data_IF_482835198206
#
_entry.id   IF_482835198206
#
_cell.length_a   1.000
_cell.length_b   1.000
_cell.length_c   1.000
_cell.angle_alpha   90.00
_cell.angle_beta   90.00
_cell.angle_gamma   90.00
#
_symmetry.space_group_name_H-M   'P 1'
#
loop_
_entity.id
_entity.type
_entity.pdbx_description
1 polymer ?
#
# COMPACT_ATOMS: atom_id res chain seq x y z
N UNK A 1 40.89 6.81 121.29
CA UNK A 1 41.85 7.80 120.93
C UNK A 1 42.21 8.56 119.70
N UNK A 2 41.78 9.75 119.08
CA UNK A 2 41.91 10.89 118.09
C UNK A 2 41.50 10.48 116.68
N UNK A 3 40.60 11.09 116.59
CA UNK A 3 40.52 12.35 116.21
C UNK A 3 40.32 12.38 114.42
N UNK A 4 38.63 12.77 114.10
CA UNK A 4 38.72 13.98 113.06
C UNK A 4 39.25 14.10 111.80
N UNK A 5 38.37 14.40 110.55
CA UNK A 5 38.08 15.30 110.12
C UNK A 5 37.05 15.17 108.87
N UNK A 6 36.51 16.19 108.91
CA UNK A 6 35.77 16.28 107.89
C UNK A 6 35.92 16.86 106.96
N UNK A 7 35.36 16.39 105.16
CA UNK A 7 36.00 16.83 104.28
C UNK A 7 34.44 17.43 103.31
N UNK A 8 33.59 18.29 103.20
CA UNK A 8 32.54 18.56 102.37
C UNK A 8 32.88 18.61 100.72
N UNK A 9 31.96 17.48 100.33
CA UNK A 9 31.88 17.47 99.01
C UNK A 9 30.96 18.57 98.10
N UNK A 10 31.39 19.38 97.33
CA UNK A 10 30.67 19.95 96.60
C UNK A 10 29.49 19.40 95.32
N UNK A 11 28.42 19.59 95.44
CA UNK A 11 27.35 19.47 94.85
C UNK A 11 27.21 20.20 93.51
N UNK A 12 27.59 19.52 92.68
CA UNK A 12 28.22 19.87 91.12
C UNK A 12 26.75 19.93 90.58
N UNK A 13 25.93 20.88 90.37
CA UNK A 13 24.60 21.43 89.49
C UNK A 13 25.19 20.81 87.94
N UNK A 14 24.65 19.31 87.83
CA UNK A 14 24.05 19.32 86.12
C UNK A 14 22.95 20.05 85.69
N UNK A 15 23.61 20.62 84.47
CA UNK A 15 22.79 21.66 83.45
C UNK A 15 21.81 20.53 82.95
N UNK A 16 21.22 20.97 82.92
CA UNK A 16 20.03 19.95 81.88
C UNK A 16 20.35 20.15 80.56
N UNK A 17 20.32 18.91 79.97
CA UNK A 17 20.87 19.04 78.32
C UNK A 17 19.21 19.34 77.75
N UNK A 18 19.81 20.69 76.77
CA UNK A 18 18.86 21.07 76.24
C UNK A 18 18.34 19.99 74.76
N UNK A 19 17.29 19.37 74.34
CA UNK A 19 17.04 18.61 73.78
C UNK A 19 16.91 19.61 72.81
N UNK A 20 17.37 19.55 71.09
CA UNK A 20 16.94 20.24 70.12
C UNK A 20 16.02 20.45 69.66
N UNK A 21 15.00 21.26 70.05
CA UNK A 21 13.93 22.11 69.63
C UNK A 21 13.80 21.50 68.18
N UNK A 22 13.08 20.58 67.28
CA UNK A 22 12.69 20.40 66.32
C UNK A 22 12.22 20.84 65.93
N UNK A 23 12.86 21.91 64.54
CA UNK A 23 11.98 23.07 63.86
C UNK A 23 11.28 22.29 63.10
N UNK A 24 9.66 22.23 63.45
CA UNK A 24 8.72 21.66 62.52
C UNK A 24 8.32 22.70 61.91
N UNK A 25 8.45 22.49 60.14
CA UNK A 25 8.17 23.36 59.18
C UNK A 25 6.85 23.41 59.17
N UNK A 26 6.26 24.51 59.98
CA UNK A 26 5.26 25.02 59.71
C UNK A 26 4.78 25.46 58.10
N UNK A 27 4.64 24.38 57.08
CA UNK A 27 4.20 25.16 56.37
C UNK A 27 2.70 26.02 56.13
N UNK A 28 2.92 26.88 55.58
CA UNK A 28 1.95 28.13 55.68
C UNK A 28 0.61 27.45 54.58
N UNK A 29 -0.22 28.22 55.01
CA UNK A 29 -1.44 27.38 54.40
C UNK A 29 -1.98 27.64 53.10
N UNK A 30 -0.91 28.14 52.18
CA UNK A 30 -1.15 28.65 51.04
C UNK A 30 -0.01 26.87 50.50
N UNK A 31 1.43 26.47 50.73
CA UNK A 31 1.85 25.73 50.80
C UNK A 31 1.15 24.07 51.03
N UNK A 32 0.37 24.16 51.98
CA UNK A 32 -0.47 23.04 52.48
C UNK A 32 -1.47 23.06 51.10
N UNK A 33 -2.44 23.64 50.61
CA UNK A 33 -3.20 24.02 49.94
C UNK A 33 -2.35 22.99 48.28
N UNK A 34 -1.62 24.06 47.76
CA UNK A 34 -0.69 23.76 46.53
C UNK A 34 -0.10 22.14 46.80
N UNK A 35 0.39 21.62 48.18
CA UNK A 35 1.09 20.38 48.08
C UNK A 35 -0.21 18.97 47.84
N UNK A 36 -1.50 19.28 48.09
CA UNK A 36 -2.64 18.56 48.04
C UNK A 36 -3.08 18.63 46.56
N UNK A 37 -3.60 20.54 45.96
CA UNK A 37 -3.91 20.23 44.61
C UNK A 37 -3.39 20.15 43.54
N UNK A 38 -1.80 20.34 43.64
CA UNK A 38 -0.75 20.35 42.56
C UNK A 38 -0.68 18.69 42.08
N UNK A 39 -0.54 17.74 42.97
CA UNK A 39 -0.87 16.14 42.80
C UNK A 39 -2.35 15.60 42.06
N UNK A 40 -2.96 16.47 42.56
CA UNK A 40 -4.18 15.98 41.79
C UNK A 40 -4.12 16.39 40.49
N UNK A 41 -4.02 17.89 40.24
CA UNK A 41 -4.37 18.39 39.00
C UNK A 41 -2.97 17.99 38.12
N UNK A 42 -1.87 17.78 38.26
CA UNK A 42 -0.87 16.59 37.24
C UNK A 42 -1.56 15.52 36.90
N UNK A 43 -1.95 14.88 38.28
CA UNK A 43 -2.39 13.22 37.85
C UNK A 43 -4.34 13.51 37.07
N UNK A 44 -4.96 14.18 37.04
CA UNK A 44 -6.06 14.99 36.10
C UNK A 44 -5.26 15.42 34.72
N UNK A 45 -4.31 15.94 34.76
CA UNK A 45 -4.01 16.23 33.12
C UNK A 45 -3.14 14.73 32.96
N UNK A 46 -2.55 13.75 33.46
CA UNK A 46 -1.87 13.23 32.93
C UNK A 46 -2.81 12.28 32.36
N UNK A 47 -4.02 11.94 33.08
CA UNK A 47 -5.16 11.58 32.61
C UNK A 47 -5.70 11.71 31.56
N UNK A 48 -5.86 13.12 31.25
CA UNK A 48 -6.51 13.43 29.87
C UNK A 48 -5.65 13.43 29.18
N UNK A 49 -4.12 13.42 28.73
CA UNK A 49 -3.34 13.20 27.90
C UNK A 49 -3.77 12.04 27.22
N UNK A 50 -3.66 10.86 28.18
CA UNK A 50 -3.35 9.65 27.96
C UNK A 50 -5.05 9.08 27.55
N UNK A 51 -5.85 9.47 27.70
CA UNK A 51 -7.28 9.41 27.58
C UNK A 51 -7.31 10.18 25.95
N UNK A 52 -6.96 11.55 25.53
CA UNK A 52 -6.25 11.84 24.45
C UNK A 52 -6.06 11.32 23.21
N UNK A 53 -4.98 11.13 23.76
CA UNK A 53 -3.75 10.62 23.19
C UNK A 53 -4.25 8.94 22.59
N UNK A 54 -4.83 7.94 23.33
CA UNK A 54 -5.58 7.06 22.89
C UNK A 54 -6.95 7.25 22.07
N UNK A 55 -7.70 8.17 22.61
CA UNK A 55 -8.64 8.29 21.32
C UNK A 55 -8.33 9.03 19.72
N UNK A 56 -7.65 9.71 19.97
CA UNK A 56 -6.79 10.32 18.44
C UNK A 56 -5.77 9.36 17.64
N UNK A 57 -5.43 8.40 18.59
CA UNK A 57 -4.86 7.22 17.80
C UNK A 57 -5.68 6.59 17.17
N UNK A 58 -6.81 5.86 17.77
CA UNK A 58 -7.55 5.16 17.24
C UNK A 58 -8.42 5.73 15.88
N UNK A 59 -8.55 7.17 16.13
CA UNK A 59 -9.53 7.84 15.21
C UNK A 59 -8.50 7.79 13.88
N UNK A 60 -7.03 8.19 14.06
CA UNK A 60 -6.20 8.31 12.83
C UNK A 60 -5.72 7.08 12.23
N UNK A 61 -5.81 5.93 13.26
CA UNK A 61 -5.68 4.69 12.57
C UNK A 61 -7.07 4.42 11.58
N UNK A 62 -8.25 4.52 12.25
CA UNK A 62 -9.28 4.64 11.34
C UNK A 62 -9.60 5.13 10.26
N UNK A 63 -9.31 6.35 10.57
CA UNK A 63 -8.94 6.95 9.27
C UNK A 63 -8.39 6.94 8.31
N UNK A 64 -6.98 6.80 8.59
CA UNK A 64 -5.82 6.19 7.54
C UNK A 64 -6.45 4.76 6.93
N UNK A 65 -6.72 4.24 7.63
CA UNK A 65 -7.66 2.82 6.97
C UNK A 65 -8.12 3.03 6.09
N UNK A 66 -9.76 3.79 6.00
CA UNK A 66 -10.66 3.99 5.58
C UNK A 66 -10.18 4.51 3.79
N UNK A 67 -8.56 5.91 4.28
CA UNK A 67 -8.01 6.67 3.01
C UNK A 67 -7.57 5.08 2.40
N UNK A 68 -6.42 4.21 2.64
CA UNK A 68 -6.33 3.29 2.01
C UNK A 68 -7.18 2.40 1.34
N UNK A 69 -8.05 2.20 2.14
CA UNK A 69 -8.94 1.42 1.08
C UNK A 69 -9.77 2.45 -0.16
N UNK A 70 -9.92 3.04 0.24
CA UNK A 70 -10.23 4.43 -0.99
C UNK A 70 -9.63 4.41 -2.19
N UNK A 71 -8.58 4.65 -1.63
CA UNK A 71 -7.26 4.63 -2.34
C UNK A 71 -7.18 3.61 -3.36
N UNK A 72 -6.93 2.14 -2.65
CA UNK A 72 -6.85 1.17 -3.44
C UNK A 72 -8.25 0.57 -4.38
N UNK A 73 -9.43 1.29 -4.12
CA UNK A 73 -10.50 1.12 -4.53
C UNK A 73 -10.40 1.79 -5.88
N UNK A 74 -9.74 2.81 -5.84
CA UNK A 74 -9.55 3.85 -7.07
C UNK A 74 -8.80 3.86 -7.74
N UNK A 75 -7.67 3.13 -7.04
CA UNK A 75 -6.45 2.46 -8.36
C UNK A 75 -6.74 1.22 -8.80
N UNK A 76 -7.77 0.02 -8.05
CA UNK A 76 -7.98 -0.50 -8.93
C UNK A 76 -9.36 -0.44 -9.97
N UNK A 77 -9.84 0.23 -9.24
CA UNK A 77 -11.05 1.07 -10.76
C UNK A 77 -10.13 1.10 -11.80
N UNK A 78 -9.21 2.48 -11.54
CA UNK A 78 -8.49 2.63 -12.82
C UNK A 78 -7.98 1.80 -13.81
N UNK A 79 -7.39 0.84 -12.90
CA UNK A 79 -6.65 -0.83 -13.62
C UNK A 79 -7.79 -0.78 -14.96
N UNK A 80 -9.30 -1.85 -14.00
CA UNK A 80 -10.22 -2.18 -14.57
C UNK A 80 -10.92 -1.27 -15.81
N UNK A 81 -10.94 0.12 -15.54
CA UNK A 81 -11.06 0.84 -16.86
C UNK A 81 -10.00 0.87 -17.94
N UNK A 82 -8.43 0.81 -17.40
CA UNK A 82 -7.55 0.87 -18.24
C UNK A 82 -7.86 0.08 -19.27
N UNK A 83 -7.79 -1.64 -18.73
CA UNK A 83 -7.84 -3.13 -19.13
C UNK A 83 -9.49 -2.83 -20.09
N UNK A 84 -10.66 -2.67 -19.78
CA UNK A 84 -12.01 -2.17 -20.20
C UNK A 84 -11.62 -1.63 -21.72
N UNK A 85 -11.07 -0.50 -21.23
CA UNK A 85 -11.14 0.36 -22.53
C UNK A 85 -10.15 0.10 -23.85
N UNK A 86 -8.92 -0.75 -23.59
CA UNK A 86 -8.35 -1.51 -24.18
C UNK A 86 -8.74 -2.82 -25.17
N UNK A 87 -9.71 -3.67 -24.17
CA UNK A 87 -10.38 -4.48 -24.53
C UNK A 87 -11.27 -3.86 -25.99
N UNK A 88 -11.93 -3.30 -25.50
CA UNK A 88 -13.27 -2.47 -26.20
C UNK A 88 -12.37 -1.58 -27.14
N UNK A 89 -10.98 -1.05 -27.60
CA UNK A 89 -10.20 -1.20 -28.76
C UNK A 89 -9.89 -2.09 -29.77
N UNK A 90 -9.44 -3.22 -29.04
CA UNK A 90 -9.19 -4.68 -29.86
C UNK A 90 -10.31 -5.09 -30.27
N UNK A 91 -11.96 -5.10 -29.77
CA UNK A 91 -13.35 -5.29 -30.00
C UNK A 91 -13.92 -4.51 -31.76
N UNK A 92 -13.21 -3.12 -31.24
CA UNK A 92 -13.65 -2.17 -32.16
C UNK A 92 -12.86 -2.46 -33.86
N UNK A 93 -11.34 -3.00 -33.49
CA UNK A 93 -10.39 -3.58 -34.81
C UNK A 93 -10.95 -4.66 -35.20
N UNK A 94 -11.73 -5.74 -34.67
CA UNK A 94 -12.03 -6.83 -34.81
C UNK A 94 -13.25 -6.39 -35.73
N UNK A 95 -14.53 -5.55 -35.22
CA UNK A 95 -15.43 -5.43 -35.81
C UNK A 95 -15.08 -5.11 -37.34
N UNK A 96 -13.98 -3.88 -37.12
CA UNK A 96 -14.13 -3.34 -38.47
C UNK A 96 -13.09 -4.02 -39.50
N UNK A 97 -12.59 -5.39 -39.06
CA UNK A 97 -12.13 -5.94 -40.19
C UNK A 97 -12.89 -7.52 -40.40
N UNK A 98 -13.75 -7.68 -39.46
CA UNK A 98 -14.87 -8.53 -40.00
C UNK A 98 -15.70 -8.00 -41.11
N UNK A 99 -16.71 -6.56 -40.86
CA UNK A 99 -16.73 -5.48 -41.84
C UNK A 99 -16.75 -5.03 -43.00
N UNK A 100 -15.29 -4.75 -42.90
CA UNK A 100 -14.87 -3.92 -44.18
C UNK A 100 -14.58 -4.82 -45.28
N UNK A 101 -14.49 -6.36 -44.96
CA UNK A 101 -14.19 -7.01 -46.03
C UNK A 101 -12.52 -7.68 -46.04
N UNK A 102 -11.88 -6.96 -45.40
CA UNK A 102 -10.51 -6.85 -45.18
C UNK A 102 -10.44 -8.81 -44.56
N UNK A 103 -11.19 -9.18 -43.66
CA UNK A 103 -10.73 -10.94 -43.83
C UNK A 103 -10.78 -11.50 -44.68
N UNK A 104 -11.24 -11.63 -46.27
CA UNK A 104 -11.30 -12.22 -47.10
C UNK A 104 -10.44 -11.25 -48.44
N UNK A 105 -9.92 -10.31 -47.90
CA UNK A 105 -9.00 -9.71 -49.35
C UNK A 105 -7.79 -9.16 -48.45
N UNK A 106 -6.84 -10.26 -48.66
CA UNK A 106 -5.57 -10.11 -48.11
C UNK A 106 -4.64 -8.69 -48.49
N UNK A 107 -4.47 -7.58 -49.36
CA UNK A 107 -4.15 -6.64 -49.48
C UNK A 107 -4.91 -5.42 -48.64
N UNK A 108 -6.36 -5.54 -48.62
CA UNK A 108 -7.21 -4.89 -47.77
C UNK A 108 -6.92 -4.95 -46.45
N UNK A 109 -6.65 -6.45 -45.82
CA UNK A 109 -6.30 -6.77 -44.51
C UNK A 109 -4.46 -5.83 -44.26
N UNK A 110 -3.78 -6.38 -45.09
CA UNK A 110 -2.62 -5.37 -45.12
C UNK A 110 -2.30 -4.24 -44.53
N UNK A 111 -2.81 -3.24 -45.43
CA UNK A 111 -3.10 -1.66 -45.32
C UNK A 111 -4.44 -1.56 -43.76
N UNK A 112 -5.18 -2.40 -43.54
CA UNK A 112 -5.96 -1.98 -42.35
C UNK A 112 -5.26 -2.26 -41.11
N UNK A 113 -4.02 -3.39 -41.51
CA UNK A 113 -2.91 -3.86 -39.76
C UNK A 113 -2.02 -2.65 -39.83
N UNK A 114 -1.35 -2.10 -41.60
CA UNK A 114 -0.49 -0.78 -41.25
C UNK A 114 -1.26 0.81 -41.12
N UNK A 115 -2.63 0.77 -41.07
CA UNK A 115 -3.26 1.54 -40.61
C UNK A 115 -3.14 1.94 -39.12
N UNK A 116 -3.71 0.73 -38.73
CA UNK A 116 -3.62 0.32 -36.80
C UNK A 116 -2.90 0.52 -35.97
N UNK A 117 -1.24 0.44 -36.76
CA UNK A 117 0.13 0.21 -36.60
C UNK A 117 0.29 1.34 -35.02
N UNK A 118 0.16 2.36 -35.48
CA UNK A 118 0.55 3.50 -34.82
C UNK A 118 -1.03 3.95 -33.99
N UNK A 119 -1.82 3.62 -33.91
CA UNK A 119 -2.91 3.65 -33.54
C UNK A 119 -3.37 3.97 -31.76
N UNK A 120 -1.99 3.39 -31.10
CA UNK A 120 -1.72 3.68 -29.52
C UNK A 120 -0.51 3.13 -29.31
N UNK A 121 -0.05 3.60 -28.47
CA UNK A 121 1.91 2.97 -27.97
C UNK A 121 1.14 2.10 -27.33
N UNK A 122 0.50 1.69 -26.52
CA UNK A 122 0.26 0.64 -25.72
C UNK A 122 0.25 -0.55 -26.41
N UNK A 123 -0.22 -0.63 -27.53
CA UNK A 123 0.03 -2.02 -28.56
C UNK A 123 1.08 -2.03 -29.47
N UNK A 124 1.90 -2.54 -28.53
CA UNK A 124 3.15 -3.25 -28.41
C UNK A 124 3.26 -4.31 -30.05
N UNK A 125 3.98 -3.34 -31.00
CA UNK A 125 3.87 -3.89 -32.36
C UNK A 125 2.11 -4.33 -33.22
N UNK A 126 1.78 -3.69 -32.57
CA UNK A 126 0.34 -3.50 -32.99
C UNK A 126 -0.48 -4.53 -33.41
N UNK A 127 -1.44 -4.59 -34.07
CA UNK A 127 -2.37 -6.07 -34.21
C UNK A 127 -1.31 -6.63 -35.33
N UNK A 128 -1.77 -8.72 -35.24
CA UNK A 128 -1.67 -9.16 -35.89
C UNK A 128 -2.45 -10.14 -36.47
N UNK A 129 -2.79 -10.61 -37.55
CA UNK A 129 -3.90 -11.69 -37.73
C UNK A 129 -2.80 -13.06 -37.92
N UNK A 130 -3.14 -14.57 -37.49
CA UNK A 130 -2.68 -15.20 -37.58
C UNK A 130 -3.58 -16.54 -38.26
N UNK A 131 -3.53 -16.92 -39.22
CA UNK A 131 -4.18 -18.05 -39.74
C UNK A 131 -3.63 -19.74 -39.33
N UNK A 132 -4.68 -20.70 -39.88
CA UNK A 132 -4.04 -22.17 -38.93
C UNK A 132 -2.93 -22.90 -39.11
N UNK A 133 -2.47 -22.40 -40.21
CA UNK A 133 -1.05 -22.47 -40.79
C UNK A 133 -0.20 -22.46 -39.88
N UNK A 134 -0.33 -20.82 -39.10
CA UNK A 134 0.55 -20.03 -38.30
C UNK A 134 0.94 -19.73 -39.19
N UNK A 135 0.30 -18.68 -40.35
CA UNK A 135 1.38 -17.34 -40.85
C UNK A 135 0.98 -16.39 -40.45
N UNK A 136 1.32 -15.47 -39.80
CA UNK A 136 1.46 -14.07 -39.46
C UNK A 136 1.00 -13.11 -40.79
N UNK A 137 0.27 -12.49 -40.87
CA UNK A 137 -0.10 -11.31 -40.97
C UNK A 137 0.23 -10.02 -39.82
N UNK A 138 0.99 -8.90 -40.18
CA UNK A 138 1.34 -7.56 -39.36
C UNK A 138 1.77 -6.61 -39.83
N UNK A 139 1.48 -5.55 -39.13
CA UNK A 139 1.96 -3.92 -40.01
C UNK A 139 3.40 -4.72 -40.82
N UNK A 140 3.51 -3.76 -41.47
CA UNK A 140 4.71 -3.50 -42.87
C UNK A 140 6.20 -3.09 -41.65
N UNK A 141 5.35 -1.89 -41.35
CA UNK A 141 6.93 -1.54 -39.85
C UNK A 141 7.02 -2.60 -39.04
N UNK A 142 6.21 -3.21 -38.86
CA UNK A 142 6.55 -3.91 -37.41
C UNK A 142 7.39 -4.90 -37.58
N UNK A 143 8.74 -4.53 -37.42
CA UNK A 143 9.99 -5.17 -37.11
C UNK A 143 9.78 -6.44 -36.10
N UNK A 144 9.40 -6.70 -35.02
CA UNK A 144 8.85 -7.76 -33.89
C UNK A 144 9.05 -9.55 -34.76
N UNK A 145 9.84 -10.24 -34.30
CA UNK A 145 9.86 -11.90 -35.11
C UNK A 145 8.88 -12.75 -34.12
N UNK A 146 8.15 -13.07 -34.82
CA UNK A 146 7.00 -14.20 -34.36
C UNK A 146 7.22 -15.42 -34.86
N UNK A 147 8.27 -16.07 -33.68
CA UNK A 147 8.83 -17.48 -33.70
C UNK A 147 7.31 -18.60 -33.61
N UNK A 148 7.13 -19.70 -34.41
CA UNK A 148 6.28 -20.30 -33.87
C UNK A 148 4.78 -19.77 -33.54
N UNK A 149 4.41 -19.39 -34.12
CA UNK A 149 2.80 -18.35 -33.67
C UNK A 149 1.70 -19.67 -32.99
N UNK A 150 2.07 -20.69 -33.64
CA UNK A 150 1.08 -21.75 -32.58
C UNK A 150 1.04 -21.98 -31.07
N UNK A 151 2.29 -22.03 -31.03
CA UNK A 151 2.86 -21.99 -29.46
C UNK A 151 2.63 -20.84 -28.93
N UNK A 152 2.41 -19.80 -29.43
CA UNK A 152 2.21 -18.85 -28.74
C UNK A 152 0.83 -18.31 -27.77
N UNK A 153 0.81 -18.03 -26.42
CA UNK A 153 -0.52 -18.50 -25.30
C UNK A 153 -1.31 -17.15 -26.30
N UNK A 154 -1.24 -17.01 -27.04
CA UNK A 154 -2.02 -15.71 -27.49
C UNK A 154 -3.14 -16.15 -28.51
N UNK A 155 -2.61 -17.16 -29.43
CA UNK A 155 -2.85 -18.02 -30.71
C UNK A 155 -3.67 -19.47 -29.80
N UNK A 156 -3.15 -19.70 -29.11
CA UNK A 156 -4.01 -20.88 -28.32
C UNK A 156 -5.56 -20.11 -27.59
N UNK A 157 -5.31 -19.28 -27.03
CA UNK A 157 -6.20 -19.04 -25.99
C UNK A 157 -6.95 -18.19 -27.28
N UNK A 158 -6.74 -17.37 -28.09
CA UNK A 158 -7.51 -16.90 -29.44
C UNK A 158 -8.60 -17.76 -30.07
N UNK A 159 -8.17 -18.66 -30.44
CA UNK A 159 -8.74 -20.08 -30.65
C UNK A 159 -9.98 -20.59 -29.98
N UNK A 160 -10.10 -20.42 -28.80
CA UNK A 160 -10.62 -20.76 -27.99
C UNK A 160 -11.66 -19.54 -27.80
N UNK A 161 -12.07 -18.12 -28.28
CA UNK A 161 -12.85 -17.24 -27.98
C UNK A 161 -13.28 -16.53 -28.91
N UNK A 162 -14.39 -16.64 -29.34
CA UNK A 162 -15.36 -15.20 -30.25
C UNK A 162 -15.13 -14.00 -29.94
N UNK A 163 -14.96 -13.99 -29.04
CA UNK A 163 -14.67 -12.53 -27.99
C UNK A 163 -13.25 -12.25 -27.67
N UNK A 164 -12.71 -10.89 -28.45
CA UNK A 164 -11.46 -10.59 -27.27
C UNK A 164 -11.18 -10.80 -26.36
N UNK A 165 -10.20 -10.85 -25.68
CA UNK A 165 -10.36 -11.42 -24.00
C UNK A 165 -8.56 -11.35 -24.17
N UNK A 166 -8.35 -11.51 -22.76
CA UNK A 166 -6.92 -11.37 -22.06
C UNK A 166 -5.99 -12.86 -22.11
N UNK A 167 -4.97 -13.39 -22.19
CA UNK A 167 -3.91 -13.67 -22.11
C UNK A 167 -3.57 -13.73 -20.30
N UNK A 168 -2.54 -14.51 -19.57
CA UNK A 168 -1.51 -15.04 -18.71
C UNK A 168 -1.01 -13.62 -18.94
N UNK A 169 -0.22 -12.91 -17.93
CA UNK A 169 0.75 -11.80 -18.19
C UNK A 169 2.42 -12.98 -18.52
N UNK A 170 2.96 -12.48 -19.87
CA UNK A 170 4.17 -12.98 -19.73
C UNK A 170 5.32 -11.94 -19.80
N UNK A 171 6.67 -12.36 -19.91
CA UNK A 171 8.02 -11.33 -20.13
C UNK A 171 8.41 -11.34 -21.61
N UNK A 172 7.87 -10.39 -21.93
CA UNK A 172 9.15 -10.33 -23.16
C UNK A 172 10.61 -10.41 -23.47
N UNK A 173 11.09 -10.20 -24.69
CA UNK A 173 12.71 -10.62 -24.42
C UNK A 173 13.42 -9.44 -24.19
N UNK A 174 12.68 -8.47 -23.25
CA UNK A 174 13.47 -7.14 -23.24
C UNK A 174 13.09 -7.08 -21.72
N UNK A 175 12.52 -8.10 -20.96
CA UNK A 175 11.92 -8.31 -19.65
C UNK A 175 11.01 -7.15 -19.30
N UNK A 176 10.06 -7.11 -20.00
CA UNK A 176 8.84 -6.34 -19.79
C UNK A 176 7.87 -7.21 -19.82
N UNK A 177 6.65 -6.57 -18.55
CA UNK A 177 5.77 -6.81 -18.24
C UNK A 177 4.66 -6.88 -19.42
N UNK A 178 4.33 -8.26 -19.82
CA UNK A 178 3.07 -7.78 -21.11
C UNK A 178 1.95 -8.65 -21.01
N UNK A 179 0.78 -8.49 -21.52
CA UNK A 179 -0.18 -9.09 -21.67
C UNK A 179 -0.54 -9.03 -23.24
N UNK A 180 -1.40 -10.53 -23.99
CA UNK A 180 -1.86 -10.42 -25.17
C UNK A 180 -3.53 -10.15 -24.98
N UNK A 181 -4.46 -9.45 -25.87
CA UNK A 181 -5.36 -9.33 -26.30
C UNK A 181 -5.80 -10.22 -27.27
N UNK A 182 -6.69 -11.32 -27.21
CA UNK A 182 -6.84 -12.17 -28.38
C UNK A 182 -8.25 -12.25 -28.63
N UNK A 183 -8.53 -13.01 -30.01
CA UNK A 183 -10.22 -13.56 -30.45
C UNK A 183 -9.91 -13.82 -32.09
N UNK A 184 -10.77 -14.88 -31.53
CA UNK A 184 -10.97 -15.15 -33.18
C UNK A 184 -12.11 -14.23 -34.19
N UNK A 185 -11.06 -14.31 -35.64
CA UNK A 185 -12.00 -13.20 -36.33
C UNK A 185 -13.26 -14.05 -36.99
N UNK A 186 -14.58 -14.02 -36.86
CA UNK A 186 -15.58 -14.45 -37.77
C UNK A 186 -15.11 -14.00 -39.38
N UNK A 187 -14.53 -15.37 -40.35
CA UNK A 187 -14.62 -15.29 -41.67
C UNK A 187 -15.82 -16.18 -42.42
N UNK A 188 -16.47 -17.32 -41.58
CA UNK A 188 -16.93 -18.27 -42.38
C UNK A 188 -16.71 -18.84 -43.11
N UNK A 189 -15.27 -18.72 -43.54
CA UNK A 189 -14.25 -19.65 -44.20
C UNK A 189 -13.50 -20.64 -43.91
N UNK A 190 -12.63 -19.63 -42.91
CA UNK A 190 -11.13 -19.68 -42.48
C UNK A 190 -11.29 -19.19 -40.66
N UNK A 191 -10.60 -20.13 -39.78
CA UNK A 191 -10.41 -19.64 -38.54
C UNK A 191 -8.63 -19.10 -38.76
N UNK A 192 -9.10 -17.29 -38.61
CA UNK A 192 -8.22 -16.69 -38.11
C UNK A 192 -8.07 -15.73 -36.97
N UNK A 193 -6.82 -16.10 -36.40
CA UNK A 193 -6.72 -15.18 -34.85
C UNK A 193 -6.28 -13.34 -34.97
N UNK A 194 -6.82 -12.83 -34.46
CA UNK A 194 -6.90 -11.50 -33.94
C UNK A 194 -6.11 -11.20 -32.57
N UNK A 195 -4.61 -10.65 -32.75
CA UNK A 195 -4.01 -10.86 -31.66
C UNK A 195 -3.37 -9.39 -31.49
N UNK A 196 -3.20 -8.77 -30.41
CA UNK A 196 -2.42 -7.61 -30.36
C UNK A 196 -1.66 -7.54 -28.73
N UNK A 197 -0.44 -7.55 -28.67
CA UNK A 197 0.39 -7.57 -27.05
C UNK A 197 0.15 -5.37 -26.48
N UNK A 198 -0.11 -5.57 -25.17
CA UNK A 198 0.17 -4.41 -24.42
C UNK A 198 1.20 -4.49 -23.53
N UNK A 199 1.66 -3.20 -23.45
CA UNK A 199 2.58 -3.44 -22.29
C UNK A 199 1.80 -2.73 -20.96
N UNK A 200 2.40 -3.50 -19.70
CA UNK A 200 1.43 -3.12 -18.28
C UNK A 200 2.20 -1.87 -18.10
N UNK A 201 3.41 -1.18 -18.73
CA UNK A 201 3.63 0.08 -17.99
C UNK A 201 2.84 1.18 -17.96
N UNK A 202 1.74 1.60 -18.43
CA UNK A 202 0.88 2.35 -18.02
C UNK A 202 -0.33 1.68 -16.37
N UNK A 203 -0.34 0.38 -16.56
CA UNK A 203 -0.51 -0.20 -15.68
C UNK A 203 0.38 0.15 -14.00
N UNK A 204 1.62 -0.18 -14.78
CA UNK A 204 2.73 -0.02 -13.47
C UNK A 204 2.32 2.16 -12.88
N UNK A 205 2.43 2.93 -13.87
CA UNK A 205 2.14 4.06 -13.52
C UNK A 205 1.05 4.60 -12.62
N UNK A 206 -0.38 3.48 -13.12
CA UNK A 206 -1.35 3.76 -12.00
C UNK A 206 -1.01 3.39 -10.73
N UNK A 207 -0.03 2.15 -10.51
CA UNK A 207 0.01 1.51 -9.47
C UNK A 207 1.07 2.44 -8.50
N UNK A 208 1.74 3.23 -9.38
CA UNK A 208 3.10 3.98 -8.38
C UNK A 208 2.32 5.35 -8.11
N UNK A 209 1.30 6.18 -9.19
CA UNK A 209 1.05 7.48 -8.82
C UNK A 209 -0.32 8.01 -8.35
N UNK A 210 -1.48 6.48 -8.12
CA UNK A 210 -2.52 7.11 -7.20
C UNK A 210 -2.96 7.50 -5.92
N UNK A 211 -1.43 6.86 -5.32
CA UNK A 211 -1.82 6.62 -4.07
C UNK A 211 -2.08 8.25 -3.10
N UNK A 212 -3.47 8.42 -2.45
CA UNK A 212 -3.91 9.55 -1.93
C UNK A 212 -3.34 9.95 -0.59
N UNK A 213 -2.42 8.45 0.00
CA UNK A 213 -1.57 8.98 1.30
C UNK A 213 0.04 9.19 1.47
N UNK A 214 0.29 10.00 1.81
CA UNK A 214 1.89 9.90 1.87
C UNK A 214 2.19 8.95 2.36
N UNK A 215 3.40 8.14 1.96
CA UNK A 215 4.29 6.98 2.18
C UNK A 215 3.22 5.63 1.98
N UNK A 216 2.39 5.89 1.61
CA UNK A 216 1.50 4.72 1.20
C UNK A 216 2.26 4.52 -0.16
N UNK A 217 2.01 2.85 -0.26
CA UNK A 217 2.55 2.17 -2.01
C UNK A 217 2.02 1.19 -2.11
N UNK A 218 2.39 0.83 -3.51
CA UNK A 218 1.01 -0.13 -3.92
C UNK A 218 1.77 -1.19 -4.73
N UNK A 219 1.46 -2.55 -4.97
CA UNK A 219 1.55 -3.44 -5.28
C UNK A 219 1.16 -4.29 -6.51
N UNK A 220 0.81 -4.67 -7.46
CA UNK A 220 -0.01 -5.53 -7.71
C UNK A 220 0.72 -6.96 -8.78
N UNK A 221 0.09 -7.67 -8.27
CA UNK A 221 -0.15 -9.41 -7.84
C UNK A 221 -1.13 -10.31 -8.70
N UNK A 222 -0.28 -11.20 -9.81
CA UNK A 222 -1.18 -12.46 -10.69
C UNK A 222 -1.31 -13.58 -8.82
N UNK A 223 -2.41 -13.54 -8.28
CA UNK A 223 -2.62 -14.23 -7.61
C UNK A 223 -2.53 -15.89 -8.18
N UNK A 224 -2.88 -16.05 -9.55
CA UNK A 224 -2.45 -17.79 -10.30
C UNK A 224 -1.05 -18.01 -10.10
N UNK A 225 -0.36 -17.21 -10.53
CA UNK A 225 1.63 -17.14 -10.06
C UNK A 225 2.05 -16.64 -9.23
N UNK A 226 1.36 -15.75 -8.68
CA UNK A 226 2.28 -15.05 -7.73
C UNK A 226 3.41 -13.73 -7.72
N UNK A 227 3.24 -13.70 -9.09
CA UNK A 227 4.34 -12.59 -9.68
C UNK A 227 3.86 -11.67 -9.43
N UNK A 228 4.58 -10.51 -9.55
CA UNK A 228 4.85 -9.51 -8.93
C UNK A 228 4.17 -8.50 -10.37
N UNK A 229 3.44 -7.84 -11.08
CA UNK A 229 3.43 -7.21 -12.24
C UNK A 229 3.59 -5.65 -12.61
N UNK A 230 3.24 -5.22 -11.47
CA UNK A 230 3.78 -3.70 -11.36
C UNK A 230 3.91 -3.67 -9.48
N UNK A 231 5.39 -2.16 -9.48
CA UNK A 231 5.93 -1.94 -8.32
C UNK A 231 6.51 -1.08 -8.26
N UNK A 232 6.50 -0.19 -7.40
CA UNK A 232 7.51 1.21 -7.01
C UNK A 232 9.00 0.82 -7.17
N UNK A 233 8.75 -0.30 -6.34
CA UNK A 233 10.57 -0.89 -6.33
C UNK A 233 10.60 -1.79 -7.82
N UNK A 234 11.24 -1.22 -8.84
CA UNK A 234 11.22 -2.34 -10.03
C UNK A 234 12.51 -3.31 -9.85
N UNK A 235 13.26 -3.43 -8.94
CA UNK A 235 13.57 -4.74 -8.84
C UNK A 235 12.42 -6.39 -8.25
N UNK A 236 11.26 -5.73 -7.69
CA UNK A 236 10.59 -6.61 -7.39
C UNK A 236 9.19 -7.13 -8.59
N UNK A 237 9.35 -6.13 -9.55
CA UNK A 237 8.64 -6.65 -10.55
C UNK A 237 9.29 -7.54 -11.53
N UNK A 238 8.35 -8.97 -11.90
CA UNK A 238 8.70 -10.23 -12.48
C UNK A 238 9.09 -11.34 -11.04
N UNK A 239 9.03 -10.94 -9.60
CA UNK A 239 9.82 -11.88 -8.74
C UNK A 239 8.23 -12.52 -8.76
N UNK A 240 8.51 -13.37 -7.99
CA UNK A 240 7.11 -14.07 -6.85
C UNK A 240 7.41 -14.17 -5.68
N UNK A 241 6.21 -13.90 -4.96
CA UNK A 241 5.49 -13.39 -3.61
C UNK A 241 6.24 -15.32 -2.79
N UNK A 242 5.54 -16.36 -4.00
CA UNK A 242 6.28 -17.32 -3.41
C UNK A 242 7.32 -18.06 -2.98
N UNK A 243 8.70 -17.10 -4.06
CA UNK A 243 9.96 -17.31 -3.67
C UNK A 243 10.40 -16.28 -2.53
N UNK A 244 10.31 -15.54 -2.06
CA UNK A 244 10.66 -14.62 -1.73
C UNK A 244 11.25 -14.62 -0.57
N UNK A 245 12.31 -14.62 0.23
CA UNK A 245 12.83 -14.15 1.45
C UNK A 245 12.27 -13.11 2.17
N UNK A 246 11.51 -11.76 1.79
CA UNK A 246 11.31 -11.01 2.47
C UNK A 246 9.99 -11.71 2.99
N UNK A 247 9.98 -11.36 4.49
CA UNK A 247 8.73 -12.12 5.55
C UNK A 247 7.93 -10.74 5.06
N UNK A 248 7.70 -9.61 4.88
CA UNK A 248 6.18 -8.87 4.86
C UNK A 248 5.75 -9.32 3.48
N UNK A 249 6.37 -9.78 2.21
CA UNK A 249 5.69 -10.38 1.12
C UNK A 249 5.32 -11.54 1.43
N UNK A 250 5.90 -12.55 1.87
CA UNK A 250 5.30 -14.05 2.63
C UNK A 250 4.00 -13.76 3.05
N UNK A 251 3.76 -12.69 4.01
CA UNK A 251 2.73 -12.49 4.49
C UNK A 251 1.32 -12.08 3.87
N UNK A 252 1.68 -11.41 2.86
CA UNK A 252 1.07 -10.78 1.83
C UNK A 252 0.50 -11.56 1.20
N UNK A 253 1.37 -12.27 0.28
CA UNK A 253 0.83 -13.74 -0.61
C UNK A 253 -0.20 -14.59 0.23
N UNK A 254 -0.13 -15.13 1.69
CA UNK A 254 -1.09 -15.42 2.54
C UNK A 254 -2.37 -15.04 3.28
N UNK A 255 -1.87 -13.50 2.57
CA UNK A 255 -3.58 -12.92 2.75
C UNK A 255 -4.15 -12.66 1.33
N UNK A 256 -3.29 -12.74 0.33
CA UNK A 256 -3.79 -12.78 -0.99
C UNK A 256 -4.89 -14.52 -0.91
N UNK A 257 -4.00 -15.73 -0.85
CA UNK A 257 -4.86 -16.93 -0.66
C UNK A 257 -5.44 -17.18 0.11
N UNK A 258 -5.91 -16.47 0.79
CA UNK A 258 -7.41 -16.42 1.92
C UNK A 258 -8.58 -15.15 1.04
N UNK A 259 -7.76 -14.80 0.05
CA UNK A 259 -9.29 -14.24 -0.70
C UNK A 259 -9.75 -12.64 0.72
N UNK A 260 -8.71 -12.45 1.18
CA UNK A 260 -8.93 -11.77 2.38
C UNK A 260 -9.00 -10.01 2.29
N UNK A 261 -9.70 -9.37 1.42
CA UNK A 261 -9.93 -7.51 1.60
C UNK A 261 -10.02 -6.98 2.51
N UNK A 262 -10.20 -7.43 3.94
CA UNK A 262 -10.47 -6.48 5.15
C UNK A 262 -8.63 -5.81 5.06
N UNK A 263 -9.12 -4.97 6.00
CA UNK A 263 -8.12 -4.05 6.21
C UNK A 263 -7.17 -5.25 7.38
N UNK A 264 -5.51 -5.40 7.64
CA UNK A 264 -5.11 -5.89 8.28
C UNK A 264 -4.12 -4.95 8.36
N UNK A 265 -3.27 -5.45 9.66
CA UNK A 265 -1.72 -5.04 9.54
C UNK A 265 -0.98 -6.39 9.98
N UNK A 266 -0.09 -6.26 8.83
CA UNK A 266 0.79 -7.56 8.50
C UNK A 266 2.36 -6.59 9.02
N UNK A 267 2.58 -7.23 9.83
CA UNK A 267 4.07 -6.78 10.46
C UNK A 267 3.85 -5.32 11.10
N UNK A 268 4.77 -4.18 10.44
CA UNK A 268 4.70 -3.00 11.16
C UNK A 268 3.70 -1.94 9.98
N UNK A 269 2.76 -2.83 8.83
CA UNK A 269 2.28 -2.16 8.01
C UNK A 269 0.97 -2.40 7.85
N UNK A 270 0.10 -1.22 8.19
CA UNK A 270 -1.11 -1.77 7.48
C UNK A 270 -1.35 -1.76 5.47
N UNK A 271 -1.90 -3.09 5.98
CA UNK A 271 -2.49 -3.72 4.09
C UNK A 271 -3.96 -3.86 3.97
N UNK A 272 -4.34 -3.26 2.71
CA UNK A 272 -5.90 -3.76 1.82
C UNK A 272 -5.03 -4.41 0.65
N UNK A 273 -5.64 -5.34 0.71
CA UNK A 273 -5.64 -5.80 -0.54
C UNK A 273 -7.00 -5.80 -1.79
N UNK A 274 -7.33 -5.23 -2.98
CA UNK A 274 -8.01 -5.38 -4.33
C UNK A 274 -8.19 -5.91 -5.21
N UNK A 275 -9.62 -7.16 -5.41
CA UNK A 275 -9.12 -7.82 -6.73
C UNK A 275 -9.46 -7.28 -7.59
N UNK A 276 -9.06 -7.25 -9.32
CA UNK A 276 -9.16 -6.38 -10.38
C UNK A 276 -10.07 -7.50 -10.94
N UNK A 277 -11.19 -6.87 -11.49
CA UNK A 277 -12.46 -7.44 -11.99
C UNK A 277 -12.00 -7.99 -13.15
N UNK A 278 -12.21 -9.11 -13.90
CA UNK A 278 -12.02 -9.69 -14.98
C UNK A 278 -10.51 -10.48 -15.17
N UNK A 279 -9.92 -10.00 -14.05
CA UNK A 279 -8.89 -10.97 -14.29
C UNK A 279 -8.19 -11.70 -12.79
N UNK A 280 -6.94 -12.25 -12.56
CA UNK A 280 -6.07 -13.21 -11.21
C UNK A 280 -5.51 -12.40 -10.88
N UNK A 281 -5.64 -10.66 -10.62
CA UNK A 281 -4.65 -9.62 -10.68
C UNK A 281 -5.45 -9.48 -9.33
N UNK A 282 -4.37 -8.63 -8.06
CA UNK A 282 -4.74 -8.09 -6.56
C UNK A 282 -3.54 -6.96 -6.70
N UNK A 283 -4.24 -6.05 -6.90
CA UNK A 283 -4.07 -4.96 -6.00
C UNK A 283 -3.58 -5.28 -4.47
N UNK A 284 -2.02 -4.66 -4.01
CA UNK A 284 -1.80 -4.86 -2.52
C UNK A 284 -1.87 -3.24 -2.23
N UNK A 285 -2.22 -2.79 -1.54
CA UNK A 285 -2.15 -1.51 -0.69
C UNK A 285 -1.53 -1.01 0.69
N UNK A 286 -0.58 -1.02 0.42
CA UNK A 286 -0.17 -0.79 2.12
C UNK A 286 0.75 0.96 2.28
N UNK A 287 0.88 1.08 3.55
CA UNK A 287 1.43 2.00 4.39
C UNK A 287 2.10 1.42 5.79
N UNK A 288 3.04 1.95 6.22
CA UNK A 288 3.90 1.99 7.55
C UNK A 288 3.20 2.25 8.55
N UNK A 289 2.72 1.71 9.74
CA UNK A 289 1.62 1.99 10.96
C UNK A 289 3.03 3.42 11.53
N UNK A 290 3.89 3.55 11.41
CA UNK A 290 5.08 4.45 12.06
C UNK A 290 4.34 5.93 11.50
N UNK A 291 3.96 5.48 10.40
CA UNK A 291 3.97 7.21 9.25
C UNK A 291 2.31 7.59 9.84
N UNK A 292 1.58 6.95 10.24
CA UNK A 292 -0.02 6.84 10.75
C UNK A 292 0.22 7.27 11.72
N UNK A 293 0.85 6.82 13.14
CA UNK A 293 1.65 7.30 14.31
C UNK A 293 2.40 8.76 14.85
N UNK A 294 2.81 8.72 13.15
CA UNK A 294 3.92 9.80 13.63
C UNK A 294 2.77 10.82 13.77
N UNK A 295 1.67 11.09 13.32
CA UNK A 295 0.87 12.35 13.32
C UNK A 295 0.09 12.49 14.23
N UNK A 296 0.00 11.52 15.53
CA UNK A 296 0.17 11.43 16.76
C UNK A 296 0.76 11.67 17.57
N UNK A 297 1.89 11.23 17.47
CA UNK A 297 3.46 11.82 18.53
C UNK A 297 3.52 12.93 18.46
N UNK A 298 3.39 13.82 17.07
CA UNK A 298 3.15 15.73 17.46
C UNK A 298 2.04 15.82 18.01
N UNK A 299 1.22 15.41 18.08
CA UNK A 299 0.08 16.05 19.41
C UNK A 299 0.14 15.71 20.37
N UNK A 300 0.74 14.74 20.65
CA UNK A 300 1.06 14.13 22.27
C UNK A 300 2.27 15.88 23.04
N UNK A 301 3.27 15.43 21.89
CA UNK A 301 4.44 16.52 22.20
C UNK A 301 3.72 18.04 22.54
N UNK A 302 2.55 18.38 21.84
CA UNK A 302 1.81 19.78 21.85
C UNK A 302 0.93 19.65 23.06
N UNK A 303 0.63 18.54 23.29
CA UNK A 303 -0.20 18.43 24.75
C UNK A 303 0.35 18.68 26.20
N UNK A 304 1.33 17.72 25.94
CA UNK A 304 2.75 18.11 26.76
C UNK A 304 3.15 19.33 27.09
N UNK A 305 3.79 20.06 25.98
CA UNK A 305 3.91 21.49 26.09
C UNK A 305 2.77 22.22 26.92
N UNK A 306 2.06 22.09 26.41
CA UNK A 306 0.30 22.92 26.85
C UNK A 306 0.09 22.57 28.47
N UNK A 307 0.49 21.67 28.89
CA UNK A 307 0.10 21.23 29.81
C UNK A 307 1.43 21.52 31.26
N UNK A 308 2.14 21.69 30.26
CA UNK A 308 3.84 21.99 31.14
C UNK A 308 3.09 23.57 31.72
N UNK A 309 2.78 24.26 30.57
CA UNK A 309 3.00 25.99 30.38
C UNK A 309 1.50 26.39 31.56
N UNK A 310 0.48 25.32 31.14
CA UNK A 310 -0.72 25.17 32.36
C UNK A 310 -0.38 25.17 34.00
N UNK A 311 0.29 24.04 33.93
CA UNK A 311 1.12 23.86 35.44
C UNK A 311 1.88 25.35 36.08
N UNK A 312 2.89 25.71 34.67
CA UNK A 312 3.57 26.68 35.36
C UNK A 312 2.54 27.94 36.20
N UNK A 313 1.89 28.25 35.36
CA UNK A 313 0.51 29.21 35.22
C UNK A 313 -0.15 28.76 36.58
N UNK A 314 -0.68 27.84 37.19
CA UNK A 314 -0.92 27.85 37.62
C UNK A 314 -0.42 27.87 39.31
N UNK A 315 0.94 27.36 38.97
CA UNK A 315 2.12 27.11 40.17
C UNK A 315 2.41 28.88 40.07
N UNK A 316 1.65 29.94 39.87
CA UNK A 316 2.33 31.27 39.68
C UNK A 316 1.35 31.90 40.23
N UNK A 317 0.18 31.56 40.12
CA UNK A 317 -1.50 32.47 40.14
C UNK A 317 -1.67 31.94 41.69
N UNK A 318 -1.59 31.05 42.35
CA UNK A 318 -1.55 30.29 43.57
C UNK A 318 -0.32 29.99 44.50
#
# INVERSE_FOLDING_TARGET
MKKNTKQTKDDKMKKPKQHPKQKGFRMGLRAKILGISLPITIIMVIAMIAIAYSVSEKDIMKSSQSLLRTSAKDQGNQIEAWLNRKLDEVKTVKYDLEHSGAVKDQKLLQKKLNDYYALDDSFVGGFYVTDTAGTVMKADDNTTQINNAKDQIWYQKGLTRMNPGYTPVFEDAENHMMISACGMLDDATNIRILSTNLSLDSVNIIVNSSVSMQGAESLLVDKSTGDILASRESELIATSLKDTSNGFLKNVADKINKDDESVTTIRDKVVVTREIAGTDWVLVSYVPTSLITSEVDNLRTILIGVAIVGLLVFTLLN
#
